data_IF_769176250047
#
_entry.id   IF_769176250047
#
_cell.length_a   1.000
_cell.length_b   1.000
_cell.length_c   1.000
_cell.angle_alpha   90.00
_cell.angle_beta   90.00
_cell.angle_gamma   90.00
#
_symmetry.space_group_name_H-M   'P 1'
#
loop_
_entity.id
_entity.type
_entity.pdbx_description
1 polymer ?
#
# COMPACT_ATOMS: atom_id res chain seq x y z
N UNK A 1 2.26 10.42 -41.53
CA UNK A 1 2.64 9.96 -40.77
C UNK A 1 2.70 9.92 -39.55
N UNK A 2 1.37 10.46 -38.50
CA UNK A 2 1.71 11.03 -37.39
C UNK A 2 1.31 9.71 -36.42
N UNK A 3 2.93 9.70 -35.44
CA UNK A 3 2.99 8.63 -34.40
C UNK A 3 2.14 8.90 -33.16
N UNK A 4 1.25 7.90 -33.75
CA UNK A 4 0.14 7.36 -32.64
C UNK A 4 0.87 6.85 -31.17
N UNK A 5 1.96 6.78 -31.08
CA UNK A 5 2.22 6.28 -29.70
C UNK A 5 2.40 6.75 -28.24
N UNK A 6 2.17 8.53 -28.44
CA UNK A 6 2.18 9.81 -27.41
C UNK A 6 0.93 9.87 -26.81
N UNK A 7 0.14 9.19 -27.14
CA UNK A 7 -1.02 9.38 -26.46
C UNK A 7 -1.33 8.75 -25.52
N UNK A 8 -0.85 7.44 -25.27
CA UNK A 8 -1.41 6.60 -24.51
C UNK A 8 -0.50 7.17 -23.39
N UNK A 9 0.65 7.75 -23.01
CA UNK A 9 1.46 7.67 -21.44
C UNK A 9 0.62 9.47 -21.37
N UNK A 10 0.17 10.44 -21.72
CA UNK A 10 -0.71 11.13 -21.26
C UNK A 10 -1.53 11.25 -19.88
N UNK A 11 -2.54 9.88 -20.52
CA UNK A 11 -3.59 9.76 -19.28
C UNK A 11 -3.20 8.80 -18.22
N UNK A 12 -1.76 8.40 -18.24
CA UNK A 12 -0.62 7.73 -16.93
C UNK A 12 -0.65 8.45 -15.48
N UNK A 13 -0.95 10.07 -16.01
CA UNK A 13 -0.21 10.86 -15.10
C UNK A 13 -1.78 11.10 -14.16
N UNK A 14 -1.56 10.62 -12.69
CA UNK A 14 -2.50 11.08 -11.86
C UNK A 14 -1.87 12.21 -10.37
N UNK A 15 -2.39 12.69 -10.10
CA UNK A 15 -2.09 13.25 -8.61
C UNK A 15 -2.91 12.47 -7.93
N UNK A 16 -2.07 12.42 -6.64
CA UNK A 16 -2.73 12.32 -5.46
C UNK A 16 -3.15 13.40 -4.53
N UNK A 17 -4.48 12.95 -4.49
CA UNK A 17 -5.35 13.94 -3.42
C UNK A 17 -4.57 14.79 -2.55
N UNK A 18 -4.82 15.86 -2.21
CA UNK A 18 -4.14 16.98 -1.01
C UNK A 18 -2.96 17.59 -1.17
N UNK A 19 -2.40 16.60 -1.72
CA UNK A 19 -1.06 16.75 -2.07
C UNK A 19 -0.52 17.47 -3.39
N UNK A 20 -1.27 17.06 -3.99
CA UNK A 20 -1.47 17.42 -6.00
C UNK A 20 -0.16 17.10 -6.15
N UNK A 21 0.72 16.08 -5.63
CA UNK A 21 2.01 15.17 -6.31
C UNK A 21 1.85 14.24 -7.53
N UNK A 22 2.55 14.34 -8.99
CA UNK A 22 1.86 13.54 -9.91
C UNK A 22 2.65 12.25 -9.58
N UNK A 23 1.73 11.54 -9.93
CA UNK A 23 2.06 9.51 -9.97
C UNK A 23 1.87 8.98 -10.80
N UNK A 24 2.37 7.92 -11.12
CA UNK A 24 2.79 7.19 -12.38
C UNK A 24 1.26 6.03 -11.87
N UNK A 25 0.29 5.82 -12.63
CA UNK A 25 -0.38 5.04 -12.58
C UNK A 25 -0.78 4.19 -13.86
N UNK A 26 -0.11 3.36 -14.36
CA UNK A 26 -0.37 2.60 -15.53
C UNK A 26 -1.62 1.45 -15.21
N UNK A 27 -0.91 0.75 -13.87
CA UNK A 27 -2.12 -0.19 -13.91
C UNK A 27 -3.61 0.18 -13.07
N UNK A 28 -4.60 -0.31 -13.44
CA UNK A 28 -5.61 0.43 -12.83
C UNK A 28 -5.63 -0.64 -11.75
N UNK A 29 -6.15 0.68 -10.65
CA UNK A 29 -6.50 0.46 -9.64
C UNK A 29 -7.07 -1.01 -8.95
N UNK A 30 -8.24 -1.05 -9.36
CA UNK A 30 -9.33 -2.36 -9.37
C UNK A 30 -8.24 -3.52 -9.26
N UNK A 31 -7.54 -3.78 -10.38
CA UNK A 31 -6.59 -4.87 -10.83
C UNK A 31 -5.83 -5.05 -9.43
N UNK A 32 -5.05 -3.81 -8.57
CA UNK A 32 -4.18 -4.13 -7.32
C UNK A 32 -4.63 -4.79 -6.70
N UNK A 33 -6.27 -3.63 -6.23
CA UNK A 33 -6.86 -4.05 -4.89
C UNK A 33 -7.59 -5.69 -5.19
N UNK A 34 -7.63 -6.11 -6.38
CA UNK A 34 -8.40 -7.38 -5.91
C UNK A 34 -6.82 -8.20 -5.61
N UNK A 35 -5.58 -8.14 -6.24
CA UNK A 35 -4.65 -9.17 -6.11
C UNK A 35 -4.18 -8.52 -4.53
N UNK A 36 -4.41 -7.66 -3.85
CA UNK A 36 -3.89 -6.96 -2.63
C UNK A 36 -4.92 -8.18 -1.88
N UNK A 37 -6.25 -8.46 -1.81
CA UNK A 37 -7.05 -8.85 -1.13
C UNK A 37 -6.59 -10.14 -1.62
N UNK A 38 -6.68 -10.52 -2.64
CA UNK A 38 -6.06 -12.47 -2.47
C UNK A 38 -4.88 -12.64 -1.67
N UNK A 39 -4.05 -11.90 -1.44
CA UNK A 39 -2.32 -12.24 -0.96
C UNK A 39 -2.92 -12.07 0.67
N UNK A 40 -3.77 -10.90 0.94
CA UNK A 40 -3.98 -10.70 2.27
C UNK A 40 -4.92 -11.84 2.73
N UNK A 41 -6.04 -12.30 2.08
CA UNK A 41 -6.60 -14.10 2.18
C UNK A 41 -5.67 -15.07 2.32
N UNK A 42 -4.38 -14.87 1.91
CA UNK A 42 -3.51 -15.75 1.75
C UNK A 42 -2.76 -15.41 3.42
N UNK A 43 -1.82 -14.78 3.73
CA UNK A 43 -2.03 -14.41 4.74
C UNK A 43 -2.34 -14.45 6.49
N UNK A 44 -4.07 -14.37 6.01
CA UNK A 44 -4.92 -14.83 6.88
C UNK A 44 -4.95 -16.08 7.40
N UNK A 45 -4.34 -16.97 6.17
CA UNK A 45 -4.62 -18.66 6.33
C UNK A 45 -3.17 -19.18 6.67
N UNK A 46 -2.04 -18.00 6.27
CA UNK A 46 -0.90 -18.68 7.09
C UNK A 46 -0.16 -18.08 8.35
N UNK A 47 -1.03 -17.16 8.93
CA UNK A 47 -0.28 -16.28 10.37
C UNK A 47 -1.26 -16.66 11.19
N UNK A 48 -0.66 -16.68 12.43
CA UNK A 48 -1.56 -16.83 13.74
C UNK A 48 -1.91 -15.49 14.09
N UNK A 49 -3.50 -14.98 13.66
CA UNK A 49 -4.62 -14.40 14.14
C UNK A 49 -4.73 -14.49 15.73
N UNK A 50 -5.15 -12.94 16.28
CA UNK A 50 -5.80 -12.94 17.41
C UNK A 50 -6.55 -12.66 16.85
N UNK A 51 -7.89 -13.02 17.29
CA UNK A 51 -9.33 -12.94 16.58
C UNK A 51 -9.96 -11.87 18.12
N UNK A 52 -10.38 -11.81 18.93
CA UNK A 52 -10.19 -10.93 19.97
C UNK A 52 -9.24 -10.61 21.18
N UNK A 53 -10.18 -9.90 22.02
CA UNK A 53 -9.08 -9.13 22.69
C UNK A 53 -9.11 -7.38 22.83
N UNK A 54 -8.85 -6.95 23.57
CA UNK A 54 -8.53 -5.72 24.06
C UNK A 54 -8.03 -4.96 22.65
N UNK A 55 -6.65 -5.60 22.67
CA UNK A 55 -5.64 -5.14 21.30
C UNK A 55 -6.06 -4.74 19.91
N UNK A 56 -6.81 -5.77 19.73
CA UNK A 56 -7.45 -5.87 18.03
C UNK A 56 -9.11 -5.27 18.41
N UNK A 57 -9.93 -4.69 19.67
CA UNK A 57 -10.30 -4.02 19.37
C UNK A 57 -10.02 -2.33 19.42
N UNK A 58 -9.00 -2.19 19.75
CA UNK A 58 -8.32 -0.31 19.93
C UNK A 58 -8.22 -0.45 18.81
N UNK A 59 -6.83 -1.65 17.68
CA UNK A 59 -6.87 -1.48 16.43
C UNK A 59 -7.96 -1.43 15.38
N UNK A 60 -9.46 -1.62 16.06
CA UNK A 60 -10.55 -1.96 15.24
C UNK A 60 -11.16 -0.26 15.08
N UNK A 61 -11.20 0.35 16.83
CA UNK A 61 -11.33 1.55 16.91
C UNK A 61 -10.93 2.63 16.77
N UNK A 62 -9.84 2.56 15.93
CA UNK A 62 -8.90 3.27 15.70
C UNK A 62 -8.83 3.41 14.12
N UNK A 63 -9.18 2.69 14.09
CA UNK A 63 -9.25 2.42 12.39
C UNK A 63 -10.45 2.84 12.20
N UNK A 64 -11.30 2.82 12.54
CA UNK A 64 -13.21 3.34 12.24
C UNK A 64 -13.13 5.00 12.43
N UNK A 65 -12.67 4.98 13.17
CA UNK A 65 -12.32 6.79 13.88
C UNK A 65 -11.55 7.54 12.28
N UNK A 66 -10.13 6.66 11.89
CA UNK A 66 -9.80 6.85 10.37
C UNK A 66 -10.52 7.21 9.60
N UNK A 67 -11.26 6.17 9.17
CA UNK A 67 -12.04 5.43 7.95
C UNK A 67 -13.22 6.60 8.10
N UNK A 68 -13.75 6.97 9.59
CA UNK A 68 -14.51 8.49 9.05
C UNK A 68 -14.35 9.96 9.33
N UNK A 69 -13.02 9.96 9.42
CA UNK A 69 -12.00 11.39 9.39
C UNK A 69 -11.52 11.58 8.20
N UNK A 70 -11.10 10.73 7.42
CA UNK A 70 -10.89 10.66 6.03
C UNK A 70 -11.78 11.06 5.03
N UNK A 71 -13.30 10.36 5.29
CA UNK A 71 -14.29 11.05 4.48
C UNK A 71 -14.66 12.44 4.90
N UNK A 72 -14.94 12.37 5.99
CA UNK A 72 -15.43 14.00 6.63
C UNK A 72 -13.82 14.96 5.72
N UNK A 73 -12.44 14.87 5.55
CA UNK A 73 -12.41 15.87 5.49
C UNK A 73 -11.87 15.62 4.05
N UNK A 74 -11.87 15.13 2.98
CA UNK A 74 -12.29 14.84 1.21
C UNK A 74 -13.81 15.65 1.14
N UNK A 75 -15.18 15.04 2.24
CA UNK A 75 -16.12 16.00 1.85
C UNK A 75 -15.91 17.56 2.33
N UNK A 76 -15.58 17.79 3.51
CA UNK A 76 -15.13 19.15 3.60
C UNK A 76 -14.68 20.21 2.64
N UNK A 77 -13.59 19.51 2.20
CA UNK A 77 -12.46 19.80 0.80
C UNK A 77 -12.95 19.89 -0.33
N UNK A 78 -14.33 19.26 -0.62
CA UNK A 78 -15.06 18.90 -2.15
C UNK A 78 -14.13 18.48 -3.01
N UNK A 79 -13.36 17.50 -2.22
CA UNK A 79 -12.63 16.23 -2.96
C UNK A 79 -13.05 14.97 -3.07
N UNK A 80 -13.22 14.59 -4.54
CA UNK A 80 -13.20 13.14 -4.49
C UNK A 80 -12.06 11.99 -3.44
N UNK A 81 -13.27 10.96 -2.81
CA UNK A 81 -12.58 9.82 -1.38
C UNK A 81 -11.89 9.41 -2.04
N UNK A 82 -10.46 8.50 -2.30
CA UNK A 82 -10.13 7.97 -3.05
C UNK A 82 -10.13 6.62 -1.91
N UNK A 83 -11.03 6.52 -1.24
CA UNK A 83 -11.51 5.00 -0.15
C UNK A 83 -12.65 4.87 -0.44
N UNK A 84 -13.81 5.26 -1.31
CA UNK A 84 -14.61 4.88 -1.30
C UNK A 84 -14.86 3.39 -1.67
N UNK A 85 -14.53 2.98 -2.50
CA UNK A 85 -14.01 1.82 -2.84
C UNK A 85 -13.39 0.38 -2.36
N UNK A 86 -13.13 1.21 -0.83
CA UNK A 86 -11.97 0.31 0.27
C UNK A 86 -12.97 -0.48 0.83
N UNK A 87 -12.77 -1.49 1.20
CA UNK A 87 -13.18 -2.91 1.96
C UNK A 87 -12.43 -2.78 2.96
N UNK A 88 -12.77 -1.99 3.87
CA UNK A 88 -11.51 -1.77 5.02
C UNK A 88 -12.17 -3.39 5.84
N UNK A 89 -10.61 -3.97 6.47
CA UNK A 89 -10.09 -4.74 7.25
C UNK A 89 -9.24 -4.76 8.44
N UNK A 90 -9.13 -5.31 9.27
CA UNK A 90 -8.15 -5.15 10.27
C UNK A 90 -7.64 -6.58 10.91
N UNK A 91 -6.36 -6.99 10.79
CA UNK A 91 -6.13 -7.96 11.54
C UNK A 91 -5.28 -7.99 12.30
N UNK A 92 -4.91 -8.73 13.66
CA UNK A 92 -3.61 -8.46 14.21
C UNK A 92 -3.30 -9.81 14.69
N UNK A 93 -2.07 -9.83 14.23
CA UNK A 93 -0.63 -11.34 13.58
C UNK A 93 -0.06 -11.45 15.07
N UNK A 94 -0.03 -12.77 15.66
CA UNK A 94 0.68 -12.98 16.33
C UNK A 94 2.21 -12.97 16.12
N UNK A 95 2.69 -12.39 16.49
CA UNK A 95 3.97 -12.32 16.14
C UNK A 95 4.91 -11.61 17.05
N UNK A 96 5.67 -11.45 17.94
CA UNK A 96 6.40 -10.39 18.76
C UNK A 96 7.27 -10.09 18.49
N UNK A 97 8.27 -11.10 17.69
CA UNK A 97 9.54 -10.46 16.28
C UNK A 97 9.35 -9.46 15.85
N UNK A 98 8.10 -9.50 15.23
CA UNK A 98 8.16 -8.32 13.97
C UNK A 98 7.39 -7.84 14.34
N UNK A 99 8.47 -6.62 14.27
CA UNK A 99 7.96 -5.03 14.72
C UNK A 99 7.35 -4.17 13.91
N UNK A 100 6.19 -4.48 12.99
CA UNK A 100 5.87 -4.19 11.96
C UNK A 100 4.13 -3.84 11.88
N UNK A 101 4.19 -3.18 10.90
CA UNK A 101 2.43 -2.81 10.13
C UNK A 101 2.57 -2.52 8.82
N UNK A 102 1.09 -2.90 8.19
CA UNK A 102 0.96 -2.28 6.66
C UNK A 102 -0.37 -1.98 6.01
N UNK A 103 -0.15 -1.55 5.51
CA UNK A 103 -2.35 -1.42 4.69
C UNK A 103 -1.71 -1.81 3.17
N UNK A 104 -2.82 -2.49 2.96
CA UNK A 104 -2.41 -2.82 1.22
C UNK A 104 -3.79 -1.69 0.82
N UNK A 105 -3.34 -1.93 -0.48
CA UNK A 105 -4.74 -1.19 -1.36
C UNK A 105 -5.78 -1.72 -1.05
N UNK A 106 -6.71 -0.64 -0.93
CA UNK A 106 -7.96 -1.65 -0.65
C UNK A 106 -8.79 -1.66 0.69
N UNK A 107 -7.58 -1.11 1.33
CA UNK A 107 -7.99 -0.97 2.93
C UNK A 107 -7.76 -1.93 3.68
N UNK A 108 -7.07 -3.06 3.43
CA UNK A 108 -5.97 -4.31 4.20
C UNK A 108 -5.47 -3.78 4.74
N UNK A 109 -5.37 -4.31 6.15
CA UNK A 109 -4.38 -3.42 7.27
C UNK A 109 -4.23 -4.79 8.03
N UNK A 110 -2.94 -4.93 8.71
CA UNK A 110 -2.40 -5.77 9.47
C UNK A 110 -1.16 -5.02 10.37
N UNK A 111 -1.58 -5.58 11.84
CA UNK A 111 -0.52 -5.51 12.74
C UNK A 111 0.25 -6.44 13.52
N UNK A 112 1.24 -6.40 13.21
CA UNK A 112 2.36 -7.61 14.01
C UNK A 112 2.14 -7.19 15.79
N UNK A 113 2.05 -7.68 16.60
CA UNK A 113 2.23 -7.68 18.07
C UNK A 113 3.34 -7.22 18.89
N UNK A 114 4.13 -7.56 17.56
CA UNK A 114 5.83 -6.87 18.10
C UNK A 114 5.89 -5.28 17.95
N UNK A 115 5.12 -4.76 16.97
CA UNK A 115 5.06 -2.98 17.40
C UNK A 115 3.89 -2.59 18.21
N UNK A 116 3.17 -3.58 19.05
CA UNK A 116 2.47 -3.09 20.09
C UNK A 116 3.40 -2.54 21.43
N UNK A 117 4.50 -2.76 21.10
CA UNK A 117 5.70 -2.55 22.60
C UNK A 117 6.41 -1.65 22.12
N UNK A 118 6.55 -0.94 21.14
CA UNK A 118 7.42 0.55 20.59
C UNK A 118 6.07 1.57 20.61
N UNK A 119 4.63 0.90 20.26
CA UNK A 119 3.96 2.36 20.13
C UNK A 119 3.66 2.59 21.57
N UNK A 120 3.27 1.81 22.68
CA UNK A 120 3.42 2.18 23.94
C UNK A 120 2.16 2.27 24.57
N UNK A 121 1.42 3.14 23.26
CA UNK A 121 -0.35 3.87 24.12
C UNK A 121 -1.03 3.94 22.99
N UNK A 122 -2.11 4.38 22.93
CA UNK A 122 -3.03 4.43 21.78
C UNK A 122 -2.70 5.52 20.55
N UNK A 123 -1.90 6.72 21.31
CA UNK A 123 -1.54 7.82 20.08
C UNK A 123 -0.55 6.68 19.23
N UNK A 124 -0.20 6.48 19.85
CA UNK A 124 1.78 6.04 19.16
C UNK A 124 1.11 5.10 18.16
N UNK A 125 0.20 4.23 18.63
CA UNK A 125 -0.30 3.16 17.71
C UNK A 125 -1.30 3.68 16.47
N UNK A 126 -2.31 4.74 16.79
CA UNK A 126 -2.89 5.65 15.84
C UNK A 126 -1.52 6.19 14.76
N UNK A 127 -0.71 6.57 15.66
CA UNK A 127 0.58 7.42 14.48
C UNK A 127 0.98 6.60 12.90
N UNK A 128 1.26 4.87 13.78
CA UNK A 128 1.49 4.02 12.97
C UNK A 128 0.60 3.74 11.83
N UNK A 129 -0.78 3.53 12.13
CA UNK A 129 -1.49 3.09 11.46
C UNK A 129 -2.10 4.22 10.84
N UNK A 130 -1.96 5.87 10.91
CA UNK A 130 -2.43 6.82 9.92
C UNK A 130 -1.44 6.71 9.06
N UNK A 131 -0.16 6.77 9.69
CA UNK A 131 0.98 6.22 8.62
C UNK A 131 1.25 5.39 7.46
N UNK A 132 0.68 3.96 7.73
CA UNK A 132 0.20 2.87 6.75
C UNK A 132 -0.61 3.20 6.55
N UNK A 133 -1.95 3.81 6.78
CA UNK A 133 -3.15 3.73 6.09
C UNK A 133 -2.59 5.50 4.70
N UNK A 134 -2.58 6.09 4.90
CA UNK A 134 -1.75 7.14 4.14
C UNK A 134 -1.39 6.42 2.86
N UNK A 135 -0.19 5.75 3.15
CA UNK A 135 0.31 5.46 1.64
C UNK A 135 -0.77 4.34 0.92
N UNK A 136 -1.64 4.04 1.49
CA UNK A 136 -3.13 3.26 0.54
C UNK A 136 -3.59 4.51 -0.21
N UNK A 137 -4.11 5.01 0.70
CA UNK A 137 -5.05 6.51 0.43
C UNK A 137 -4.32 7.52 -0.57
N UNK A 138 -2.92 7.68 -0.52
CA UNK A 138 -1.87 8.32 -1.29
C UNK A 138 -1.33 7.28 -2.84
N UNK A 139 -2.32 6.18 -2.43
CA UNK A 139 -2.24 4.70 -3.91
C UNK A 139 -0.12 4.45 -4.07
N UNK A 140 0.98 4.67 -3.11
CA UNK A 140 1.93 4.37 -3.07
C UNK A 140 2.09 3.46 -3.84
N UNK A 141 1.37 2.06 -3.17
CA UNK A 141 1.74 0.71 -3.92
C UNK A 141 1.85 0.94 -5.57
N UNK A 142 0.37 1.52 -5.34
CA UNK A 142 0.26 1.36 -7.07
C UNK A 142 1.20 1.98 -8.53
N UNK A 143 2.00 3.36 -7.56
CA UNK A 143 2.52 4.07 -8.22
C UNK A 143 3.87 2.88 -8.46
N UNK A 144 4.02 2.75 -7.23
CA UNK A 144 5.47 1.68 -7.62
C UNK A 144 5.13 0.74 -8.31
N UNK A 145 4.26 -0.55 -8.42
CA UNK A 145 3.70 -1.05 -9.44
C UNK A 145 3.80 -1.01 -10.60
N UNK A 146 3.29 0.11 -10.69
CA UNK A 146 3.88 1.05 -12.31
C UNK A 146 4.43 1.41 -13.03
N UNK A 147 5.59 2.02 -11.93
CA UNK A 147 7.22 2.37 -12.19
C UNK A 147 7.76 0.50 -11.93
N UNK A 148 7.74 -0.52 -11.74
CA UNK A 148 8.21 -1.94 -11.92
C UNK A 148 7.81 -2.14 -13.22
N UNK A 149 5.96 -1.95 -13.84
CA UNK A 149 6.19 -2.27 -15.20
C UNK A 149 6.69 -1.85 -15.93
N UNK A 150 6.97 -0.12 -15.86
CA UNK A 150 7.73 0.40 -16.92
C UNK A 150 9.39 0.11 -17.23
N UNK A 151 9.50 -0.50 -15.89
CA UNK A 151 11.11 -0.64 -15.74
C UNK A 151 11.32 -2.35 -16.43
N UNK A 152 10.18 -3.31 -15.75
CA UNK A 152 10.48 -4.58 -16.58
C UNK A 152 10.18 -4.42 -18.07
N UNK A 153 9.32 -3.74 -18.46
CA UNK A 153 9.17 -3.47 -20.23
C UNK A 153 10.48 -2.33 -20.56
N UNK A 154 10.78 -1.79 -20.08
CA UNK A 154 12.42 -1.66 -20.43
C UNK A 154 13.48 -2.67 -20.51
N UNK A 155 13.30 -3.02 -19.74
CA UNK A 155 14.63 -4.52 -19.43
C UNK A 155 14.43 -5.50 -20.10
N UNK A 156 13.17 -5.61 -20.66
CA UNK A 156 12.64 -6.86 -21.90
C UNK A 156 13.22 -6.23 -23.57
N UNK A 157 12.92 -4.97 -23.50
CA UNK A 157 12.86 -4.59 -24.93
C UNK A 157 14.78 -4.45 -24.85
N UNK A 158 15.51 -3.96 -24.16
CA UNK A 158 17.06 -4.31 -23.69
C UNK A 158 17.38 -5.72 -23.90
N UNK A 159 17.36 -6.47 -23.61
CA UNK A 159 16.91 -7.75 -23.13
C UNK A 159 16.82 -8.68 -24.31
N UNK A 160 16.11 -8.06 -25.45
CA UNK A 160 15.87 -8.81 -26.69
C UNK A 160 16.88 -7.96 -27.51
N UNK A 161 17.28 -6.54 -27.34
CA UNK A 161 18.35 -5.93 -27.95
C UNK A 161 20.08 -6.68 -28.11
N UNK A 162 19.83 -7.19 -26.66
CA UNK A 162 21.21 -7.59 -26.19
C UNK A 162 21.49 -9.44 -26.37
N UNK A 163 20.23 -9.68 -27.16
CA UNK A 163 20.76 -11.54 -27.20
C UNK A 163 20.55 -12.10 -25.58
N UNK A 164 19.61 -11.49 -25.07
CA UNK A 164 19.30 -12.66 -23.76
C UNK A 164 19.93 -12.69 -22.61
N UNK A 165 21.09 -12.09 -22.25
CA UNK A 165 21.88 -12.00 -21.42
C UNK A 165 21.21 -11.67 -19.95
N UNK A 166 20.11 -11.06 -19.69
CA UNK A 166 19.88 -10.72 -18.82
C UNK A 166 18.79 -12.17 -18.01
N UNK A 167 17.63 -12.28 -18.54
CA UNK A 167 16.95 -12.95 -18.08
C UNK A 167 17.05 -14.23 -17.27
N UNK A 168 18.48 -14.51 -16.69
CA UNK A 168 18.47 -15.64 -16.10
C UNK A 168 18.74 -15.29 -14.61
N UNK A 169 18.31 -14.09 -13.89
CA UNK A 169 18.66 -14.00 -12.57
C UNK A 169 17.82 -13.89 -11.88
N UNK A 170 16.67 -14.33 -12.59
CA UNK A 170 15.05 -14.14 -11.42
C UNK A 170 14.25 -15.08 -11.32
N UNK A 171 14.56 -16.38 -11.31
CA UNK A 171 13.92 -17.49 -11.33
C UNK A 171 14.08 -18.53 -9.87
N UNK A 172 14.49 -17.74 -8.86
CA UNK A 172 13.94 -18.83 -7.68
C UNK A 172 13.81 -18.00 -6.37
N UNK A 173 12.52 -18.10 -5.91
CA UNK A 173 11.84 -17.44 -4.84
C UNK A 173 10.42 -18.26 -4.27
N UNK A 174 10.63 -19.36 -3.59
CA UNK A 174 9.27 -19.79 -2.82
C UNK A 174 8.65 -18.73 -2.51
N UNK A 175 7.30 -18.08 -2.37
CA UNK A 175 6.54 -17.37 -1.85
C UNK A 175 5.98 -17.51 -0.51
N UNK A 176 7.06 -17.11 0.19
CA UNK A 176 6.84 -16.80 1.47
C UNK A 176 5.60 -15.41 1.63
N UNK A 177 5.17 -15.57 3.29
CA UNK A 177 4.68 -14.44 2.87
C UNK A 177 5.10 -13.14 3.03
N UNK A 178 6.71 -12.96 3.38
CA UNK A 178 7.28 -11.95 2.79
C UNK A 178 7.56 -11.73 1.52
N UNK A 179 7.72 -12.59 1.13
CA UNK A 179 7.49 -12.46 -0.90
C UNK A 179 6.30 -11.84 -1.46
N UNK A 180 5.16 -12.70 -1.04
CA UNK A 180 3.94 -12.02 -1.34
C UNK A 180 3.84 -10.24 -0.91
N UNK A 181 4.23 -10.34 0.09
CA UNK A 181 4.24 -8.40 0.20
C UNK A 181 5.11 -7.50 -0.52
N UNK A 182 6.41 -8.47 -0.67
CA UNK A 182 7.53 -7.89 -1.50
C UNK A 182 6.96 -7.41 -3.04
N UNK A 183 6.28 -8.56 -3.56
CA UNK A 183 5.37 -8.75 -5.01
C UNK A 183 4.73 -7.11 -4.88
N UNK A 184 3.75 -6.79 -3.97
CA UNK A 184 2.70 -5.40 -3.89
C UNK A 184 3.78 -4.53 -3.39
N UNK A 185 5.16 -4.62 -3.12
CA UNK A 185 6.03 -3.61 -2.93
C UNK A 185 5.98 -2.98 -1.24
N UNK A 186 5.12 -3.93 -0.22
CA UNK A 186 4.73 -3.55 0.43
C UNK A 186 5.70 -3.50 1.52
N UNK A 187 6.89 -4.46 1.57
CA UNK A 187 7.92 -4.76 2.56
C UNK A 187 9.03 -3.85 1.79
N UNK A 188 9.07 -3.24 1.17
CA UNK A 188 10.02 -2.63 0.54
C UNK A 188 10.11 -1.11 0.81
N UNK A 189 10.95 -0.67 1.07
CA UNK A 189 11.08 0.45 2.04
C UNK A 189 10.28 1.93 0.69
N UNK A 190 9.52 2.82 0.64
CA UNK A 190 9.09 3.85 0.17
C UNK A 190 10.37 4.95 -0.16
N UNK A 191 10.19 5.81 -1.20
CA UNK A 191 11.33 6.85 -1.72
C UNK A 191 11.07 7.97 -0.31
N UNK A 192 11.54 8.75 -0.57
CA UNK A 192 11.86 9.65 1.07
C UNK A 192 10.41 10.50 0.70
N UNK A 193 10.11 10.74 -0.77
CA UNK A 193 9.09 11.93 -0.89
C UNK A 193 7.59 10.91 -0.51
N UNK A 194 7.40 10.05 -0.58
CA UNK A 194 6.10 8.78 -0.24
C UNK A 194 6.62 8.84 0.95
N UNK A 195 7.25 9.00 1.84
CA UNK A 195 7.66 8.62 3.10
C UNK A 195 7.04 9.58 3.85
N UNK A 196 7.71 11.14 3.79
CA UNK A 196 6.94 12.25 3.92
C UNK A 196 5.74 12.93 3.54
N UNK A 197 5.13 12.10 2.34
CA UNK A 197 4.04 11.91 1.96
C UNK A 197 2.82 11.66 2.82
N UNK A 198 3.53 10.22 3.32
CA UNK A 198 2.69 9.31 4.44
C UNK A 198 2.54 9.82 5.58
N UNK A 199 3.80 10.67 6.54
CA UNK A 199 3.66 11.20 7.63
C UNK A 199 2.79 12.56 7.66
N UNK A 200 2.81 13.38 6.54
CA UNK A 200 2.14 14.43 6.59
C UNK A 200 0.63 14.13 6.21
N UNK A 201 0.32 13.01 5.64
CA UNK A 201 -1.58 12.62 5.36
C UNK A 201 -1.80 11.86 6.51
N UNK A 202 -0.49 11.02 6.96
CA UNK A 202 -1.33 10.45 8.40
C UNK A 202 -1.74 11.36 9.54
N UNK A 203 -0.59 12.42 9.93
CA UNK A 203 -1.12 13.16 10.91
C UNK A 203 -2.73 13.78 10.72
N UNK A 204 -2.77 14.35 9.64
CA UNK A 204 -4.16 15.08 8.56
C UNK A 204 -5.30 13.81 9.26
N UNK A 205 -5.29 12.56 9.06
CA UNK A 205 -5.90 11.20 9.20
C UNK A 205 -6.39 11.07 10.68
N UNK A 206 -5.25 11.52 11.22
CA UNK A 206 -5.26 11.36 13.18
C UNK A 206 -5.66 12.07 13.99
N UNK A 207 -5.67 13.48 13.47
CA UNK A 207 -6.17 14.08 13.88
C UNK A 207 -8.00 14.49 14.45
#
# INVERSE_FOLDING_TARGET
VGCGCCGFLLNSCSTVPITDRKQLRIIPESKINAQASKIYEKIKQKEKLIKDGNALNQIKEIGKKMENSISEYFYQSNLNDPTINFQWEYILIENKKVKNAWCMPGGKIAIYTGILDITKNIDGLAAVMGHEIAHAVAKHSVERASRGVLINTTFKITDILTGGKISKINRTTGMDTVGLLTQLGIMNPFNRKQESEADYLGLIFSS
#
